data_IF_555397948587
#
_entry.id   IF_555397948587
#
_cell.length_a   1.000
_cell.length_b   1.000
_cell.length_c   1.000
_cell.angle_alpha   90.00
_cell.angle_beta   90.00
_cell.angle_gamma   90.00
#
_symmetry.space_group_name_H-M   'P 1'
#
loop_
_entity.id
_entity.type
_entity.pdbx_description
1 polymer ?
#
# COMPACT_ATOMS: atom_id res chain seq x y z
N UNK A 1 -39.87 -38.33 14.80
CA UNK A 1 -40.26 -37.13 14.21
C UNK A 1 -41.03 -36.29 15.33
N UNK A 2 -41.12 -36.88 16.48
CA UNK A 2 -41.83 -35.90 17.77
C UNK A 2 -41.04 -34.83 18.43
N UNK A 3 -38.95 -35.09 18.44
CA UNK A 3 -38.52 -34.68 19.08
C UNK A 3 -37.74 -33.12 18.46
N UNK A 4 -38.28 -33.18 16.82
CA UNK A 4 -37.51 -31.95 16.32
C UNK A 4 -38.52 -30.54 16.11
N UNK A 5 -39.72 -31.23 16.60
CA UNK A 5 -41.30 -29.97 16.65
C UNK A 5 -40.85 -29.33 17.85
N UNK A 6 -39.97 -30.07 19.25
CA UNK A 6 -40.25 -29.16 20.27
C UNK A 6 -38.86 -27.55 20.20
N UNK A 7 -37.73 -28.57 19.25
CA UNK A 7 -36.49 -27.48 18.87
C UNK A 7 -36.61 -26.18 18.34
N UNK A 8 -37.86 -26.26 17.44
CA UNK A 8 -37.95 -25.53 16.53
C UNK A 8 -39.18 -24.06 17.57
N UNK A 9 -39.72 -24.47 18.48
CA UNK A 9 -40.35 -23.70 18.86
C UNK A 9 -40.29 -22.69 20.06
N UNK A 10 -38.93 -22.99 20.65
CA UNK A 10 -37.79 -22.25 21.79
C UNK A 10 -37.36 -21.47 20.60
N UNK A 11 -36.79 -21.15 19.43
CA UNK A 11 -35.67 -20.30 18.90
C UNK A 11 -36.72 -19.35 18.35
N UNK A 12 -38.13 -18.98 18.30
CA UNK A 12 -38.37 -17.94 18.13
C UNK A 12 -39.02 -16.80 18.69
N UNK A 13 -38.71 -17.07 20.39
CA UNK A 13 -39.55 -16.22 21.10
C UNK A 13 -38.25 -15.30 21.89
N UNK A 14 -36.95 -15.07 21.19
CA UNK A 14 -35.96 -14.48 21.58
C UNK A 14 -35.52 -12.80 20.67
N UNK A 15 -36.81 -12.40 19.62
CA UNK A 15 -36.49 -11.13 18.37
C UNK A 15 -37.23 -10.59 19.51
N UNK A 16 -37.39 -9.82 20.24
CA UNK A 16 -37.92 -8.39 20.77
C UNK A 16 -37.20 -7.77 21.62
N UNK A 17 -37.04 -5.96 21.30
CA UNK A 17 -36.33 -5.14 21.90
C UNK A 17 -34.73 -4.83 21.70
N UNK A 18 -35.10 -3.94 20.84
CA UNK A 18 -33.99 -2.45 20.58
C UNK A 18 -34.14 -1.58 20.00
N UNK A 19 -34.86 -0.87 20.61
CA UNK A 19 -35.42 0.72 19.69
C UNK A 19 -34.66 1.80 20.33
N UNK A 20 -34.15 2.50 18.87
CA UNK A 20 -32.86 3.63 19.13
C UNK A 20 -33.52 4.96 20.09
N UNK A 21 -32.40 5.11 21.51
CA UNK A 21 -33.15 6.04 21.95
C UNK A 21 -32.75 7.31 20.97
N UNK A 22 -33.67 7.87 20.53
CA UNK A 22 -33.75 9.72 20.08
C UNK A 22 -33.08 10.93 21.17
N UNK A 23 -31.72 11.32 21.17
CA UNK A 23 -31.06 12.23 21.94
C UNK A 23 -31.86 13.59 21.67
N UNK A 24 -32.04 14.51 22.74
CA UNK A 24 -32.75 15.97 22.16
C UNK A 24 -31.94 16.67 22.02
N UNK A 25 -32.00 17.65 20.68
CA UNK A 25 -31.21 18.94 20.09
C UNK A 25 -31.45 20.35 21.61
N UNK A 26 -30.52 20.31 21.72
CA UNK A 26 -30.09 21.66 22.55
C UNK A 26 -30.12 22.53 21.82
N UNK A 27 -31.34 23.60 21.63
CA UNK A 27 -30.97 24.83 21.30
C UNK A 27 -30.62 25.99 22.49
N UNK A 28 -29.29 26.29 22.08
CA UNK A 28 -28.88 27.89 22.88
C UNK A 28 -28.98 28.69 21.97
N UNK A 29 -29.93 29.60 21.87
CA UNK A 29 -29.95 30.87 21.06
C UNK A 29 -29.04 31.62 21.54
N UNK A 30 -28.88 32.92 21.40
CA UNK A 30 -27.43 33.75 20.88
C UNK A 30 -27.55 34.93 21.99
N UNK A 31 -26.40 35.41 22.61
CA UNK A 31 -26.31 36.62 23.19
C UNK A 31 -25.58 37.18 22.66
N UNK A 32 -25.84 38.59 21.91
CA UNK A 32 -25.04 39.47 21.73
C UNK A 32 -24.92 40.82 22.45
N UNK A 33 -23.48 41.07 22.76
CA UNK A 33 -22.89 41.80 23.59
C UNK A 33 -22.81 43.16 22.82
N UNK A 34 -22.74 44.59 23.66
CA UNK A 34 -22.19 45.42 22.79
C UNK A 34 -20.47 45.61 22.70
N UNK A 35 -20.22 46.15 21.91
CA UNK A 35 -18.98 46.80 21.47
C UNK A 35 -18.63 48.26 22.43
N UNK A 36 -18.15 48.40 23.41
CA UNK A 36 -17.96 49.72 23.90
C UNK A 36 -16.48 50.28 23.15
N UNK A 37 -16.66 51.26 22.38
CA UNK A 37 -15.97 52.39 21.71
C UNK A 37 -15.06 52.89 22.99
N UNK A 38 -14.02 52.70 23.35
CA UNK A 38 -12.76 53.21 24.50
C UNK A 38 -12.22 54.12 23.69
N UNK A 39 -12.23 55.71 23.55
CA UNK A 39 -11.48 56.40 22.77
C UNK A 39 -10.19 57.25 23.64
N UNK A 40 -9.24 56.66 23.15
CA UNK A 40 -7.73 57.03 23.49
C UNK A 40 -7.20 57.61 22.65
N UNK A 41 -7.39 58.98 23.60
CA UNK A 41 -6.51 60.11 23.04
C UNK A 41 -4.86 60.08 22.47
N UNK A 42 -4.98 60.65 21.17
CA UNK A 42 -3.17 60.93 20.80
C UNK A 42 -2.47 61.48 21.92
N UNK A 43 -1.51 60.98 22.21
CA UNK A 43 -0.44 61.76 23.01
C UNK A 43 1.06 61.87 22.08
N UNK A 44 1.10 63.00 21.04
CA UNK A 44 2.40 63.30 20.18
C UNK A 44 3.44 63.62 21.18
N UNK A 45 4.21 62.02 21.12
CA UNK A 45 5.38 62.25 21.11
C UNK A 45 6.61 62.58 20.16
N UNK A 46 7.05 63.45 19.76
CA UNK A 46 8.47 63.75 18.79
C UNK A 46 9.27 63.23 19.31
N UNK A 47 9.10 61.87 18.73
CA UNK A 47 10.60 61.30 18.07
C UNK A 47 11.82 61.35 17.29
N UNK A 48 12.66 61.54 17.63
CA UNK A 48 13.77 61.93 16.99
C UNK A 48 14.27 60.86 16.00
N UNK A 49 13.95 61.25 14.43
CA UNK A 49 14.83 60.04 13.93
C UNK A 49 15.97 59.29 14.00
N UNK A 50 15.95 58.44 14.25
CA UNK A 50 17.63 57.22 14.41
C UNK A 50 18.01 56.97 13.57
N UNK A 51 19.21 57.34 12.90
CA UNK A 51 19.87 57.06 11.61
C UNK A 51 20.04 55.58 11.94
N UNK A 52 19.76 55.01 10.69
CA UNK A 52 19.95 53.30 10.63
C UNK A 52 21.12 52.90 10.37
N UNK A 53 21.69 52.04 11.22
CA UNK A 53 22.54 51.78 11.20
C UNK A 53 22.33 50.26 10.52
N UNK A 54 23.47 50.26 9.28
CA UNK A 54 23.44 49.09 8.81
C UNK A 54 24.12 47.86 8.95
N UNK A 55 23.35 46.59 9.20
CA UNK A 55 23.58 45.33 9.50
C UNK A 55 25.10 45.49 8.91
N UNK A 56 26.01 44.36 9.51
CA UNK A 56 27.53 43.98 9.11
C UNK A 56 26.80 43.24 7.78
N UNK A 57 28.10 43.03 6.87
CA UNK A 57 27.69 42.13 6.14
C UNK A 57 27.96 40.60 6.00
N UNK A 58 26.87 39.55 6.38
CA UNK A 58 26.73 38.33 6.49
C UNK A 58 27.51 37.80 5.77
N UNK A 59 28.90 37.09 6.46
CA UNK A 59 29.57 36.42 5.92
C UNK A 59 29.20 35.16 5.26
N UNK A 60 29.43 34.92 3.34
CA UNK A 60 28.50 33.75 2.67
C UNK A 60 29.06 32.36 3.54
N UNK A 61 28.01 31.92 3.61
CA UNK A 61 27.95 30.48 4.46
C UNK A 61 28.18 29.60 2.98
N UNK A 62 29.65 28.87 3.54
CA UNK A 62 30.27 28.09 2.50
C UNK A 62 28.74 26.76 2.39
N UNK A 63 28.79 25.90 0.95
CA UNK A 63 28.28 25.27 1.06
C UNK A 63 28.83 23.91 1.29
N UNK A 64 27.92 23.28 2.98
CA UNK A 64 28.49 21.73 2.89
C UNK A 64 28.34 21.08 1.91
N UNK A 65 29.49 20.30 1.54
CA UNK A 65 29.37 18.65 0.43
C UNK A 65 28.17 18.43 0.51
N UNK A 66 27.24 18.53 -0.13
CA UNK A 66 26.45 16.70 0.18
C UNK A 66 26.52 15.84 -0.69
N UNK A 67 26.95 14.72 0.67
CA UNK A 67 27.69 13.65 0.19
C UNK A 67 26.99 13.03 -0.95
N UNK A 68 27.52 12.40 -2.71
CA UNK A 68 26.96 11.76 -3.28
C UNK A 68 26.56 10.41 -2.97
N UNK A 69 24.88 10.05 -2.61
CA UNK A 69 25.25 8.63 -2.26
C UNK A 69 26.31 7.83 -3.41
N UNK A 70 26.63 6.75 -2.64
CA UNK A 70 27.50 5.49 -3.15
C UNK A 70 26.64 4.55 -4.00
N UNK A 71 26.75 4.50 -5.21
CA UNK A 71 26.12 3.84 -5.94
C UNK A 71 26.12 2.29 -5.36
N UNK A 72 25.21 1.62 -4.55
CA UNK A 72 25.15 0.16 -4.40
C UNK A 72 25.90 -1.01 -5.89
N UNK A 73 27.00 -1.28 -6.07
CA UNK A 73 26.57 -1.93 -6.97
C UNK A 73 25.98 -3.21 -7.26
N UNK A 74 25.15 -3.40 -8.75
CA UNK A 74 24.13 -4.38 -8.57
C UNK A 74 24.68 -5.75 -9.51
N UNK A 75 24.25 -7.13 -8.72
CA UNK A 75 24.86 -8.39 -9.24
C UNK A 75 23.82 -9.05 -9.69
N UNK A 76 23.93 -9.63 -10.71
CA UNK A 76 22.83 -10.45 -11.81
C UNK A 76 22.39 -11.73 -10.62
N UNK A 77 23.36 -12.02 -10.35
CA UNK A 77 22.91 -13.86 -9.40
C UNK A 77 23.48 -13.58 -7.89
N UNK A 78 22.65 -14.21 -6.94
CA UNK A 78 22.98 -14.61 -5.99
C UNK A 78 22.63 -15.79 -5.34
N UNK A 79 23.68 -16.77 -4.81
CA UNK A 79 23.13 -17.81 -4.41
C UNK A 79 22.35 -18.10 -2.96
N UNK A 80 21.46 -19.11 -3.15
CA UNK A 80 20.58 -19.21 -1.56
C UNK A 80 20.01 -20.93 -1.62
N UNK A 81 19.95 -21.07 -0.11
CA UNK A 81 19.35 -22.26 0.72
C UNK A 81 18.47 -22.39 0.82
N UNK A 82 17.58 -23.00 0.66
CA UNK A 82 16.28 -23.15 1.24
C UNK A 82 16.27 -23.58 3.11
N UNK A 83 15.63 -23.03 4.06
CA UNK A 83 15.88 -23.36 5.21
C UNK A 83 14.84 -23.91 6.20
N UNK A 84 13.46 -22.99 5.09
CA UNK A 84 12.33 -23.46 5.63
C UNK A 84 12.04 -25.26 4.84
N UNK A 85 11.18 -25.68 5.32
CA UNK A 85 10.72 -27.25 5.32
C UNK A 85 9.70 -26.94 3.65
N UNK A 86 8.98 -25.95 3.81
CA UNK A 86 8.54 -25.60 2.34
C UNK A 86 8.54 -24.32 2.37
N UNK A 87 9.00 -23.47 0.88
CA UNK A 87 9.03 -22.33 0.78
C UNK A 87 8.24 -22.48 -0.92
N UNK A 88 7.12 -21.36 -0.16
CA UNK A 88 5.98 -20.83 -1.08
C UNK A 88 6.37 -20.25 -2.64
N UNK A 89 6.64 -20.85 -3.57
CA UNK A 89 7.37 -20.09 -4.93
C UNK A 89 5.63 -19.40 -5.42
N UNK A 90 5.88 -18.26 -5.50
CA UNK A 90 4.27 -17.21 -6.34
C UNK A 90 4.60 -16.68 -7.61
N UNK A 91 3.37 -16.27 -7.78
CA UNK A 91 3.44 -15.43 -9.65
C UNK A 91 3.70 -14.08 -9.68
N UNK A 92 4.26 -13.43 -8.53
CA UNK A 92 4.62 -12.00 -8.00
C UNK A 92 5.14 -11.66 -6.95
N UNK A 93 6.18 -10.92 -6.51
CA UNK A 93 6.58 -10.32 -5.10
C UNK A 93 5.56 -10.01 -3.64
N UNK A 94 4.57 -10.90 -3.11
CA UNK A 94 3.33 -11.04 -2.36
C UNK A 94 2.99 -11.61 -2.26
N UNK A 95 2.12 -12.02 -0.90
CA UNK A 95 1.94 -13.37 -0.18
C UNK A 95 0.36 -13.14 -0.71
N UNK A 96 0.10 -12.85 -1.35
CA UNK A 96 -1.27 -12.60 -2.02
C UNK A 96 -1.48 -12.67 -3.41
N UNK A 97 -0.39 -13.30 -4.06
CA UNK A 97 -0.33 -13.87 -5.29
C UNK A 97 -0.33 -15.24 -5.55
N UNK A 98 -1.35 -15.94 -6.41
CA UNK A 98 -1.15 -17.36 -6.98
C UNK A 98 0.36 -18.29 -6.66
N UNK A 99 -0.11 -19.03 -5.56
CA UNK A 99 0.94 -20.27 -4.95
C UNK A 99 1.24 -21.04 -7.13
N UNK A 100 2.71 -21.15 -7.07
CA UNK A 100 2.92 -21.78 -8.03
C UNK A 100 3.75 -23.33 -7.95
N UNK A 101 4.44 -23.61 -7.25
CA UNK A 101 5.05 -24.85 -6.68
C UNK A 101 5.57 -24.41 -5.31
N UNK A 102 6.17 -25.55 -4.27
CA UNK A 102 6.92 -24.79 -3.24
C UNK A 102 8.49 -26.00 -3.50
N UNK A 103 9.35 -25.28 -2.98
CA UNK A 103 10.99 -25.57 -2.79
C UNK A 103 10.34 -26.05 -1.68
N UNK A 104 11.43 -27.62 -1.50
CA UNK A 104 11.61 -28.08 -0.11
C UNK A 104 13.48 -27.81 0.68
N UNK A 105 13.08 -27.86 1.79
CA UNK A 105 14.68 -27.65 2.64
C UNK A 105 15.67 -28.53 2.06
N UNK A 106 16.93 -27.56 1.87
CA UNK A 106 17.89 -27.61 1.47
C UNK A 106 18.29 -27.55 -0.22
N UNK A 107 16.97 -27.24 -0.73
CA UNK A 107 17.21 -26.57 -2.14
C UNK A 107 18.09 -25.61 -2.32
N UNK A 108 19.01 -25.94 -3.14
CA UNK A 108 19.89 -24.93 -4.17
C UNK A 108 19.30 -24.09 -4.91
N UNK A 109 19.02 -22.43 -4.70
CA UNK A 109 18.48 -21.62 -5.97
C UNK A 109 19.26 -20.27 -6.18
N UNK A 110 19.26 -20.22 -6.96
CA UNK A 110 19.47 -18.66 -7.54
C UNK A 110 18.56 -17.70 -7.64
N UNK A 111 19.12 -16.37 -6.92
CA UNK A 111 18.35 -15.32 -6.93
C UNK A 111 18.68 -14.39 -8.15
N UNK A 112 17.93 -13.69 -8.80
CA UNK A 112 18.20 -12.70 -10.12
C UNK A 112 17.67 -11.25 -10.00
N UNK A 113 16.90 -10.77 -8.77
CA UNK A 113 16.24 -9.78 -8.80
C UNK A 113 15.43 -9.68 -7.42
N UNK A 114 15.19 -8.54 -7.08
CA UNK A 114 14.05 -8.32 -5.97
C UNK A 114 13.25 -7.18 -6.25
N UNK A 115 12.28 -7.50 -5.27
CA UNK A 115 11.30 -6.01 -5.68
C UNK A 115 11.93 -4.82 -4.31
N UNK A 116 11.37 -3.70 -4.27
CA UNK A 116 11.94 -2.67 -4.17
C UNK A 116 11.19 -3.00 -2.36
N UNK A 117 12.04 -2.59 -1.48
CA UNK A 117 11.33 -1.77 -0.42
C UNK A 117 10.67 -3.08 0.91
N UNK A 118 10.41 -4.17 0.12
CA UNK A 118 9.94 -5.43 0.62
C UNK A 118 11.13 -7.07 0.74
N UNK A 119 10.29 -8.04 0.91
CA UNK A 119 11.49 -9.55 1.33
C UNK A 119 11.15 -9.95 -0.08
N UNK A 120 10.68 -9.85 -0.84
CA UNK A 120 10.27 -10.31 -2.17
C UNK A 120 11.54 -10.44 -3.18
N UNK A 121 12.30 -11.79 -3.45
CA UNK A 121 13.11 -12.06 -4.20
C UNK A 121 12.68 -12.89 -5.31
N UNK A 122 13.17 -13.13 -6.78
CA UNK A 122 12.83 -13.49 -7.79
C UNK A 122 13.94 -14.45 -8.18
N UNK A 123 13.42 -15.73 -7.99
CA UNK A 123 13.96 -17.31 -8.45
C UNK A 123 14.31 -17.54 -9.94
N UNK A 124 15.59 -17.42 -10.59
CA UNK A 124 15.70 -18.73 -11.69
C UNK A 124 15.08 -19.84 -11.48
N UNK A 125 14.42 -20.17 -12.05
CA UNK A 125 13.95 -21.74 -11.86
C UNK A 125 12.89 -22.14 -13.10
N UNK A 126 13.70 -22.27 -14.59
CA UNK A 126 13.35 -22.67 -16.07
C UNK A 126 12.67 -23.78 -15.76
N UNK A 127 11.49 -23.93 -16.67
CA UNK A 127 11.33 -22.78 -17.77
C UNK A 127 10.47 -21.48 -16.96
N UNK A 128 10.20 -21.48 -15.31
CA UNK A 128 9.32 -20.82 -14.85
C UNK A 128 10.24 -19.97 -13.81
N UNK A 129 10.09 -18.59 -14.10
CA UNK A 129 10.32 -18.14 -12.50
C UNK A 129 9.56 -17.43 -11.49
N UNK A 130 9.78 -17.68 -10.46
CA UNK A 130 8.62 -17.16 -9.28
C UNK A 130 9.74 -16.35 -8.40
N UNK A 131 8.30 -16.13 -7.55
CA UNK A 131 8.51 -14.79 -6.29
C UNK A 131 8.68 -15.98 -5.15
N UNK A 132 9.72 -15.72 -4.13
CA UNK A 132 9.75 -16.62 -2.98
C UNK A 132 9.93 -15.01 -2.03
N UNK A 133 10.11 -15.17 -0.53
CA UNK A 133 10.10 -14.28 0.60
C UNK A 133 11.77 -15.01 1.35
N UNK A 134 12.45 -14.06 1.28
CA UNK A 134 13.67 -14.23 1.41
C UNK A 134 14.05 -14.53 3.03
N UNK A 135 13.24 -13.76 3.67
CA UNK A 135 13.26 -14.59 5.47
C UNK A 135 13.13 -16.34 5.12
N UNK A 136 13.57 -16.80 4.34
CA UNK A 136 13.07 -18.53 4.28
C UNK A 136 13.89 -19.59 3.53
N UNK A 137 14.72 -18.04 2.98
CA UNK A 137 16.60 -18.86 2.55
C UNK A 137 18.06 -18.28 3.14
N UNK A 138 19.34 -18.53 3.08
CA UNK A 138 20.45 -18.43 3.84
C UNK A 138 20.82 -17.98 2.31
N UNK A 139 21.07 -16.95 2.47
CA UNK A 139 21.88 -16.32 1.04
C UNK A 139 22.91 -15.76 1.11
N UNK A 140 23.90 -16.28 0.09
CA UNK A 140 24.98 -15.97 -0.14
C UNK A 140 25.23 -14.43 -1.02
N UNK A 141 25.60 -13.33 0.08
CA UNK A 141 25.19 -11.75 -0.14
C UNK A 141 24.64 -11.22 -0.06
N UNK A 142 23.97 -9.56 -0.23
CA UNK A 142 23.51 -9.22 -0.05
C UNK A 142 22.54 -8.81 -0.72
N UNK A 143 20.97 -9.35 -0.16
CA UNK A 143 19.78 -9.02 -1.49
C UNK A 143 19.69 -7.84 -1.72
N UNK A 144 20.19 -6.85 -1.54
CA UNK A 144 19.85 -5.16 -1.76
C UNK A 144 21.09 -4.96 -2.86
N UNK A 145 21.46 -5.87 -3.36
CA UNK A 145 22.63 -5.88 -4.56
C UNK A 145 22.24 -6.39 -5.59
N UNK A 146 20.86 -7.23 -5.80
CA UNK A 146 20.14 -7.12 -7.11
C UNK A 146 19.43 -6.50 -7.90
N UNK A 147 19.22 -6.98 -8.66
CA UNK A 147 18.70 -5.84 -9.76
C UNK A 147 17.20 -5.69 -8.83
N UNK A 148 16.81 -3.97 -9.31
CA UNK A 148 14.91 -4.18 -9.16
C UNK A 148 14.52 -4.78 -9.80
N UNK A 149 13.69 -6.18 -10.03
CA UNK A 149 12.53 -6.34 -10.60
C UNK A 149 11.29 -6.32 -10.05
N UNK A 150 10.02 -6.23 -11.17
CA UNK A 150 9.03 -6.28 -10.74
C UNK A 150 7.82 -7.31 -12.03
N UNK A 151 6.53 -7.57 -11.60
CA UNK A 151 6.33 -8.14 -12.34
C UNK A 151 6.02 -7.94 -13.70
N UNK A 152 6.14 -6.72 -14.07
CA UNK A 152 6.53 -6.15 -15.82
C UNK A 152 7.20 -6.87 -16.60
N UNK A 153 7.44 -7.52 -16.70
CA UNK A 153 8.27 -8.34 -17.53
C UNK A 153 7.64 -9.82 -17.57
N UNK A 154 7.68 -10.09 -16.65
CA UNK A 154 7.54 -11.79 -15.95
C UNK A 154 5.93 -12.16 -16.72
N UNK A 155 5.25 -12.55 -17.32
CA UNK A 155 4.38 -13.43 -17.81
C UNK A 155 3.22 -14.19 -17.07
N UNK A 156 2.87 -13.23 -15.69
CA UNK A 156 1.75 -14.18 -14.79
C UNK A 156 0.72 -14.15 -15.90
N UNK A 157 0.47 -15.85 -15.71
CA UNK A 157 -0.81 -16.40 -16.47
C UNK A 157 -1.93 -15.20 -16.44
N UNK A 158 -2.76 -15.85 -17.60
CA UNK A 158 -3.49 -14.47 -17.66
C UNK A 158 -4.78 -15.54 -17.90
N UNK A 159 -6.43 -14.60 -16.73
CA UNK A 159 -7.15 -15.38 -16.85
C UNK A 159 -7.71 -15.31 -18.41
N UNK A 160 -8.57 -16.64 -18.38
CA UNK A 160 -9.49 -16.98 -19.68
C UNK A 160 -10.64 -17.07 -19.15
N UNK A 161 -11.06 -16.63 -18.09
CA UNK A 161 -12.63 -16.22 -17.87
C UNK A 161 -12.88 -14.54 -17.19
N UNK A 162 -12.13 -14.07 -17.47
CA UNK A 162 -12.33 -12.44 -16.84
C UNK A 162 -11.67 -11.89 -17.50
N UNK A 163 -12.28 -10.29 -18.00
CA UNK A 163 -11.55 -9.32 -18.03
C UNK A 163 -11.18 -8.05 -17.16
N UNK A 164 -10.47 -7.15 -17.79
CA UNK A 164 -9.95 -6.53 -16.46
C UNK A 164 -11.35 -5.48 -16.16
N UNK A 165 -10.93 -5.21 -14.47
CA UNK A 165 -12.07 -4.25 -14.05
C UNK A 165 -11.75 -2.53 -15.08
N UNK A 166 -12.44 -2.30 -14.46
CA UNK A 166 -12.20 -0.66 -14.66
C UNK A 166 -12.16 0.34 -13.33
N UNK A 167 -11.22 1.19 -13.15
CA UNK A 167 -10.99 2.10 -11.79
C UNK A 167 -11.78 3.36 -12.22
N UNK A 168 -12.51 3.24 -11.27
CA UNK A 168 -13.93 4.66 -11.25
C UNK A 168 -13.22 5.96 -10.48
N UNK A 169 -12.49 5.75 -9.80
CA UNK A 169 -12.28 6.75 -8.69
C UNK A 169 -10.88 6.39 -7.72
N UNK A 170 -9.61 7.09 -7.22
CA UNK A 170 -8.45 7.40 -6.71
C UNK A 170 -8.51 8.90 -6.06
N UNK A 171 -8.85 8.57 -4.60
CA UNK A 171 -8.66 9.87 -3.99
C UNK A 171 -7.85 9.90 -3.09
N UNK A 172 -7.02 11.13 -2.42
CA UNK A 172 -5.87 11.24 -1.54
C UNK A 172 -6.50 12.26 -0.32
N UNK A 173 -6.52 11.63 0.34
CA UNK A 173 -6.79 12.55 1.97
C UNK A 173 -5.58 12.45 2.65
N UNK A 174 -4.66 13.26 2.81
CA UNK A 174 -3.71 13.55 3.26
C UNK A 174 -2.96 12.37 2.99
N UNK A 175 -2.40 11.47 3.75
CA UNK A 175 -1.49 10.58 3.26
C UNK A 175 -2.01 9.25 2.76
N UNK A 176 -3.43 9.54 2.92
CA UNK A 176 -3.78 7.93 2.60
C UNK A 176 -4.70 8.00 1.22
N UNK A 177 -4.46 6.89 0.39
CA UNK A 177 -5.17 6.60 -1.07
C UNK A 177 -6.06 5.84 -1.17
N UNK A 178 -7.22 6.24 -1.25
CA UNK A 178 -8.53 5.76 -1.64
C UNK A 178 -8.48 5.10 -3.22
N UNK A 179 -8.52 4.17 -3.57
CA UNK A 179 -8.71 3.35 -5.24
C UNK A 179 -9.97 2.86 -4.95
N UNK A 180 -11.26 3.09 -5.94
CA UNK A 180 -12.02 2.50 -6.04
C UNK A 180 -12.59 1.66 -7.72
N UNK A 181 -12.94 0.89 -7.60
CA UNK A 181 -13.28 0.00 -8.73
C UNK A 181 -14.37 -0.85 -9.80
N UNK A 182 -14.89 -0.89 -10.90
CA UNK A 182 -16.06 -1.93 -10.71
C UNK A 182 -15.96 -3.12 -10.28
N UNK A 183 -16.97 -3.49 -9.96
CA UNK A 183 -17.14 -4.45 -8.76
C UNK A 183 -16.57 -6.00 -9.86
N UNK A 184 -15.97 -7.06 -10.07
CA UNK A 184 -16.38 -8.23 -10.69
C UNK A 184 -16.07 -9.47 -9.43
N UNK A 185 -17.65 -9.78 -9.88
CA UNK A 185 -18.23 -11.47 -9.72
C UNK A 185 -16.93 -12.24 -9.63
N UNK A 186 -15.99 -12.53 -8.61
CA UNK A 186 -15.67 -13.62 -9.25
C UNK A 186 -15.95 -14.70 -8.61
N UNK A 187 -16.51 -15.99 -8.94
CA UNK A 187 -16.67 -17.33 -8.55
C UNK A 187 -15.51 -18.21 -7.56
N UNK A 188 -15.37 -18.39 -6.86
CA UNK A 188 -14.49 -18.90 -5.70
C UNK A 188 -14.76 -20.09 -6.40
N UNK A 189 -13.12 -20.61 -6.32
CA UNK A 189 -12.57 -21.70 -6.75
C UNK A 189 -12.81 -22.79 -5.65
N UNK A 190 -12.73 -24.54 -5.92
CA UNK A 190 -12.81 -25.13 -5.03
C UNK A 190 -11.86 -25.70 -4.20
N UNK A 191 -10.59 -24.58 -4.53
CA UNK A 191 -9.09 -24.80 -3.38
C UNK A 191 -9.01 -23.05 -3.49
N UNK A 192 -9.60 -22.09 -3.14
CA UNK A 192 -9.82 -21.06 -2.79
C UNK A 192 -9.49 -21.15 -0.66
N UNK A 193 -8.45 -20.70 -0.72
CA UNK A 193 -8.04 -20.18 0.73
C UNK A 193 -8.19 -18.83 1.14
N UNK A 194 -7.64 -18.83 2.47
CA UNK A 194 -8.20 -17.50 3.13
C UNK A 194 -6.92 -16.12 2.31
N UNK A 195 -6.05 -16.42 1.71
CA UNK A 195 -4.98 -15.82 0.91
C UNK A 195 -5.26 -15.54 -0.31
N UNK A 196 -6.19 -16.12 -0.83
CA UNK A 196 -6.72 -15.88 -2.33
C UNK A 196 -7.67 -14.65 -2.25
N UNK A 197 -7.31 -13.80 -2.38
CA UNK A 197 -7.88 -12.14 -2.94
C UNK A 197 -8.86 -11.70 -4.65
N UNK A 198 -9.79 -11.52 -4.65
CA UNK A 198 -9.95 -11.32 -5.87
C UNK A 198 -9.71 -9.90 -6.60
N UNK A 199 -9.25 -9.01 -5.85
CA UNK A 199 -8.10 -8.12 -6.61
C UNK A 199 -7.20 -8.05 -6.04
N UNK A 200 -5.93 -8.02 -7.14
CA UNK A 200 -4.51 -7.66 -6.44
C UNK A 200 -4.59 -6.38 -7.07
N UNK A 201 -3.64 -5.27 -5.92
CA UNK A 201 -3.39 -3.98 -6.07
C UNK A 201 -1.60 -4.02 -5.94
N UNK A 202 -1.20 -3.87 -7.55
CA UNK A 202 0.00 -3.15 -7.04
C UNK A 202 0.05 -1.54 -7.17
N UNK A 203 0.99 -1.59 -5.92
CA UNK A 203 1.74 0.22 -5.82
C UNK A 203 2.85 0.17 -5.19
N UNK A 204 3.65 1.39 -6.41
CA UNK A 204 4.50 1.90 -6.12
C UNK A 204 4.28 3.14 -5.26
N UNK A 205 4.32 2.90 -3.99
CA UNK A 205 4.34 4.42 -2.90
C UNK A 205 5.29 4.72 -2.48
N UNK A 206 5.24 6.02 -1.94
CA UNK A 206 6.19 6.87 -1.68
C UNK A 206 5.88 6.11 -0.01
N UNK A 207 7.25 6.06 0.71
CA UNK A 207 7.47 6.21 2.31
C UNK A 207 8.94 6.46 2.74
N UNK A 208 8.71 7.19 3.33
CA UNK A 208 9.66 7.59 4.48
C UNK A 208 11.38 8.51 3.15
N UNK A 209 10.88 8.76 2.46
CA UNK A 209 11.26 9.78 0.76
C UNK A 209 11.57 8.38 -0.14
N UNK A 210 10.96 7.01 0.23
CA UNK A 210 11.72 6.24 -1.02
C UNK A 210 10.45 5.62 -1.39
N UNK A 211 10.55 5.21 -2.41
CA UNK A 211 9.23 4.47 -3.75
C UNK A 211 9.76 2.73 -3.50
N UNK A 212 8.62 2.61 -2.57
CA UNK A 212 8.70 0.72 -2.31
C UNK A 212 7.48 0.15 -3.36
N UNK A 213 7.79 -0.69 -3.49
CA UNK A 213 6.73 -1.57 -4.23
C UNK A 213 6.09 -2.28 -3.03
N UNK A 214 4.62 -2.28 -2.98
CA UNK A 214 4.01 -2.87 -2.44
C UNK A 214 2.89 -4.32 -3.59
N UNK A 215 2.35 -4.72 -2.19
CA UNK A 215 0.77 -5.90 -2.98
C UNK A 215 -0.16 -5.78 -2.12
N UNK A 216 -0.96 -5.47 -2.66
CA UNK A 216 -2.41 -5.22 -1.62
C UNK A 216 -3.43 -6.35 -2.06
N UNK A 217 -3.99 -6.87 -1.15
CA UNK A 217 -5.12 -7.86 -1.84
C UNK A 217 -6.54 -7.29 -1.01
N UNK A 218 -7.61 -7.21 -1.92
CA UNK A 218 -8.68 -7.01 -1.57
C UNK A 218 -10.12 -7.69 -1.99
N UNK A 219 -11.16 -7.78 -0.72
CA UNK A 219 -11.99 -8.79 -1.13
C UNK A 219 -13.35 -8.05 -1.85
N UNK A 220 -13.21 -6.89 -1.28
CA UNK A 220 -14.29 -6.07 -1.77
C UNK A 220 -13.98 -4.78 -3.27
N UNK A 221 -14.55 -4.07 -4.13
CA UNK A 221 -14.44 -3.20 -5.04
C UNK A 221 -13.21 -2.09 -4.09
N UNK A 222 -12.38 -1.78 -3.62
CA UNK A 222 -12.29 -0.81 -2.92
C UNK A 222 -11.03 -1.22 -2.26
N UNK A 223 -9.74 -0.42 -1.67
CA UNK A 223 -8.69 -0.52 -0.79
C UNK A 223 -8.08 1.03 -0.61
N UNK A 224 -7.78 0.94 0.70
CA UNK A 224 -7.45 2.69 0.99
C UNK A 224 -5.50 1.79 1.91
N UNK A 225 -4.71 2.48 1.46
CA UNK A 225 -3.86 2.73 1.81
C UNK A 225 -2.79 4.00 1.95
N UNK A 226 -1.77 3.81 2.82
CA UNK A 226 -0.31 5.08 3.16
C UNK A 226 0.16 5.29 2.17
N UNK A 227 0.23 6.16 0.96
CA UNK A 227 1.55 6.99 0.01
C UNK A 227 1.69 8.80 0.38
N UNK A 228 2.99 8.21 1.69
CA UNK A 228 3.80 9.68 1.82
C UNK A 228 3.78 10.65 0.64
N UNK A 229 4.10 12.06 1.08
CA UNK A 229 4.85 13.37 -0.22
C UNK A 229 6.33 13.02 0.32
N UNK A 230 7.11 13.28 -0.69
CA UNK A 230 7.99 13.75 -0.75
C UNK A 230 9.27 13.01 -1.79
N UNK A 231 8.58 11.89 -1.94
CA UNK A 231 9.92 11.05 -2.90
C UNK A 231 10.24 11.82 -4.44
N UNK A 232 11.33 11.24 -4.38
CA UNK A 232 11.76 11.66 -6.00
C UNK A 232 11.05 11.57 -7.63
N UNK A 233 10.84 10.65 -7.38
CA UNK A 233 9.84 9.78 -7.86
C UNK A 233 8.30 9.59 -7.73
N UNK A 234 7.43 9.77 -9.11
CA UNK A 234 5.59 9.68 -8.83
C UNK A 234 5.48 8.27 -8.11
N UNK A 235 4.43 8.43 -7.05
CA UNK A 235 3.98 7.29 -6.96
C UNK A 235 2.85 6.86 -7.83
N UNK A 236 2.39 5.13 -7.93
CA UNK A 236 1.89 4.74 -9.38
C UNK A 236 1.08 3.41 -8.87
N UNK A 237 0.47 3.24 -9.11
CA UNK A 237 -0.79 1.96 -9.22
C UNK A 237 -1.31 0.91 -10.22
N UNK A 238 -1.70 -0.06 -9.99
CA UNK A 238 -2.83 -0.67 -11.15
C UNK A 238 -3.29 -2.02 -10.34
N UNK A 239 -4.44 -2.47 -10.91
CA UNK A 239 -5.42 -3.32 -10.28
C UNK A 239 -5.28 -4.23 -11.39
N UNK A 240 -5.59 -5.70 -10.54
CA UNK A 240 -5.62 -6.93 -11.26
C UNK A 240 -6.98 -7.23 -10.71
N UNK A 241 -7.52 -8.03 -11.47
CA UNK A 241 -8.86 -9.35 -10.89
C UNK A 241 -7.47 -10.49 -10.82
N UNK A 242 -7.71 -11.11 -9.41
CA UNK A 242 -6.99 -12.86 -9.46
C UNK A 242 -8.73 -14.06 -9.29
N UNK A 243 -7.74 -14.75 -10.46
CA UNK A 243 -8.72 -16.05 -10.37
C UNK A 243 -8.18 -17.10 -10.66
N UNK A 244 -8.38 -18.43 -9.40
CA UNK A 244 -7.30 -19.62 -9.19
C UNK A 244 -6.33 -19.89 -11.25
N UNK A 245 -6.71 -19.49 -12.35
CA UNK A 245 -6.55 -19.66 -13.31
C UNK A 245 -5.39 -18.26 -13.54
N UNK A 246 -5.59 -17.43 -12.89
CA UNK A 246 -4.53 -16.04 -13.58
C UNK A 246 -5.17 -14.88 -13.26
N UNK A 247 -4.88 -14.02 -14.01
CA UNK A 247 -4.67 -12.43 -13.28
C UNK A 247 -5.03 -12.04 -14.66
N UNK A 248 -6.83 -11.00 -14.80
CA UNK A 248 -7.16 -9.69 -16.02
C UNK A 248 -6.97 -8.50 -15.59
N UNK A 249 -6.13 -8.28 -16.32
CA UNK A 249 -5.48 -6.53 -16.25
C UNK A 249 -4.26 -7.08 -16.83
N UNK A 250 -3.02 -5.38 -16.76
CA UNK A 250 -3.53 -4.81 -15.33
C UNK A 250 -4.59 -3.44 -15.89
N UNK A 251 -5.02 -2.80 -14.71
CA UNK A 251 -5.63 -1.26 -15.37
C UNK A 251 -4.74 -0.27 -14.24
N UNK A 252 -4.04 0.69 -15.01
CA UNK A 252 -3.73 1.25 -14.18
C UNK A 252 -4.46 2.34 -13.25
N UNK A 253 -4.01 2.79 -12.25
CA UNK A 253 -4.74 3.52 -11.18
C UNK A 253 -4.18 5.36 -11.45
N UNK A 254 -5.52 6.19 -11.89
CA UNK A 254 -5.10 7.71 -12.36
C UNK A 254 -4.74 7.96 -10.95
N UNK A 255 -3.45 8.20 -10.50
CA UNK A 255 -3.05 8.38 -9.14
C UNK A 255 -3.37 9.75 -8.89
N UNK A 256 -3.53 10.33 -7.90
CA UNK A 256 -4.15 11.33 -7.65
C UNK A 256 -2.70 12.41 -6.98
N UNK A 257 -3.10 13.21 -7.68
CA UNK A 257 -1.39 14.23 -7.03
C UNK A 257 -1.73 14.42 -5.63
N UNK A 258 -0.47 14.76 -5.12
CA UNK A 258 -0.23 15.14 -3.50
C UNK A 258 -1.26 16.70 -3.17
#
# INVERSE_FOLDING_TARGET
MKRYLLMFIALILMLTACAPASLPLDQTQGGAAPVTEEIIQAVTDTAVPATPTLPPPTAPVTPIPTETPTQIPYVDVLKATVISDKLVCRYGPGANYLYLFAFVKGANIKLIGKADGNAWVLVENEPQRCWINSEFVEVQGDTNTLHPMYPDGYKIPVSPYYGPTTVLTAVREGSTVTVTWAEVIVSPGKYEDENMFPYIVEVWRCENGAIIFDTLGSRVPFISFEDQTGCAEPSRGRVYIQEKHGYAGPVEIPWPTP
#
